data_IF_599006384638
#
_entry.id   IF_599006384638
#
_cell.length_a   1.000
_cell.length_b   1.000
_cell.length_c   1.000
_cell.angle_alpha   90.00
_cell.angle_beta   90.00
_cell.angle_gamma   90.00
#
_symmetry.space_group_name_H-M   'P 1'
#
loop_
_entity.id
_entity.type
_entity.pdbx_description
1 polymer ?
#
# COMPACT_ATOMS: atom_id res chain seq x y z
N UNK A 1 -25.05 38.88 -28.45
CA UNK A 1 -24.10 39.09 -27.75
C UNK A 1 -24.57 37.82 -26.55
N UNK A 2 -23.64 36.26 -26.92
CA UNK A 2 -23.38 35.32 -25.75
C UNK A 2 -22.65 35.79 -24.47
N UNK A 3 -23.34 35.25 -23.00
CA UNK A 3 -22.22 36.04 -22.24
C UNK A 3 -20.87 35.31 -21.87
N UNK A 4 -20.09 35.71 -22.01
CA UNK A 4 -18.78 35.39 -21.19
C UNK A 4 -18.43 34.03 -20.71
N UNK A 5 -18.05 32.75 -20.87
CA UNK A 5 -18.21 31.90 -20.24
C UNK A 5 -17.85 31.91 -18.92
N UNK A 6 -17.92 31.96 -17.39
CA UNK A 6 -17.38 32.08 -16.62
C UNK A 6 -16.27 31.23 -16.37
N UNK A 7 -14.62 31.94 -16.22
CA UNK A 7 -13.76 31.38 -16.03
C UNK A 7 -13.51 30.60 -15.23
N UNK A 8 -14.51 31.10 -14.01
CA UNK A 8 -14.41 30.05 -12.37
C UNK A 8 -14.65 28.60 -12.83
N UNK A 9 -15.48 28.30 -13.96
CA UNK A 9 -16.00 26.56 -14.06
C UNK A 9 -14.80 25.97 -14.61
N UNK A 10 -13.65 26.54 -15.03
CA UNK A 10 -12.10 25.82 -15.65
C UNK A 10 -11.23 25.47 -15.04
N UNK A 11 -11.26 25.82 -13.63
CA UNK A 11 -10.34 25.38 -12.50
C UNK A 11 -10.22 23.68 -11.82
N UNK A 12 -9.29 22.97 -12.18
CA UNK A 12 -9.16 21.92 -11.26
C UNK A 12 -10.14 21.89 -9.86
N UNK A 13 -11.04 20.97 -9.57
CA UNK A 13 -11.74 20.94 -7.85
C UNK A 13 -10.77 19.60 -7.34
N UNK A 14 -10.49 20.30 -6.01
CA UNK A 14 -10.04 19.68 -5.04
C UNK A 14 -10.81 18.47 -4.12
N UNK A 15 -10.28 17.12 -4.53
CA UNK A 15 -11.29 16.40 -3.43
C UNK A 15 -10.22 15.68 -2.64
N UNK A 16 -11.00 14.60 -1.80
CA UNK A 16 -10.70 14.18 -1.35
C UNK A 16 -11.45 12.57 -1.19
N UNK A 17 -10.35 11.21 -0.93
CA UNK A 17 -11.15 10.05 -0.68
C UNK A 17 -10.77 9.37 0.49
N UNK A 18 -11.56 8.33 0.84
CA UNK A 18 -10.86 7.62 2.35
C UNK A 18 -10.11 6.06 1.31
N UNK A 19 -9.11 5.69 2.41
CA UNK A 19 -8.90 4.37 1.20
C UNK A 19 -8.82 3.44 2.65
N UNK A 20 -8.95 2.25 2.33
CA UNK A 20 -8.96 0.85 3.96
C UNK A 20 -8.43 0.21 3.00
N UNK A 21 -7.39 -1.26 3.29
CA UNK A 21 -7.12 -2.01 2.76
C UNK A 21 -8.06 -3.09 3.05
N UNK A 22 -9.09 -4.31 2.71
CA UNK A 22 -9.63 -5.37 3.12
C UNK A 22 -8.69 -6.68 2.60
N UNK A 23 -8.18 -7.23 3.55
CA UNK A 23 -7.95 -8.68 3.70
C UNK A 23 -9.09 -9.98 3.66
N UNK A 24 -9.15 -10.06 1.83
CA UNK A 24 -9.94 -11.29 1.75
C UNK A 24 -9.25 -12.39 1.69
N UNK A 25 -7.94 -12.55 1.41
CA UNK A 25 -6.69 -14.06 1.80
C UNK A 25 -6.90 -14.97 2.81
N UNK A 26 -6.50 -15.97 2.73
CA UNK A 26 -5.96 -16.75 4.14
C UNK A 26 -5.31 -16.36 4.90
N UNK A 27 -3.97 -15.58 5.29
CA UNK A 27 -3.06 -15.75 5.78
C UNK A 27 -3.17 -13.76 5.91
N UNK A 28 -2.66 -13.49 7.25
CA UNK A 28 -2.36 -12.22 7.60
C UNK A 28 -1.31 -11.36 6.94
N UNK A 29 -2.22 -10.19 6.50
CA UNK A 29 -0.92 -9.44 6.00
C UNK A 29 -0.47 -8.41 6.73
N UNK A 30 1.28 -8.35 6.74
CA UNK A 30 2.03 -7.91 7.89
C UNK A 30 2.77 -6.80 6.95
N UNK A 31 3.14 -5.59 7.57
CA UNK A 31 3.91 -4.85 7.36
C UNK A 31 3.60 -3.82 5.95
N UNK A 32 1.79 -3.61 6.09
CA UNK A 32 1.12 -3.41 4.76
C UNK A 32 1.32 -1.70 4.30
N UNK A 33 1.80 -1.41 3.18
CA UNK A 33 2.01 -0.13 2.64
C UNK A 33 1.27 0.05 1.62
N UNK A 34 0.29 1.13 1.53
CA UNK A 34 -0.13 1.94 0.03
C UNK A 34 0.08 3.46 -0.39
N UNK A 35 0.69 2.73 -0.98
CA UNK A 35 0.96 4.97 -2.49
C UNK A 35 -0.36 4.63 -3.10
N UNK A 36 -0.42 6.27 -3.22
CA UNK A 36 -1.08 6.60 -4.05
C UNK A 36 -0.42 8.16 -4.58
N UNK A 37 -0.38 8.34 -6.13
CA UNK A 37 0.23 9.97 -6.87
C UNK A 37 -0.91 9.82 -7.42
N UNK A 38 -1.72 11.28 -7.04
CA UNK A 38 -2.28 12.02 -8.54
C UNK A 38 -1.21 12.72 -9.15
N UNK A 39 -0.57 12.06 -10.36
CA UNK A 39 0.46 12.42 -11.16
C UNK A 39 1.65 13.13 -9.85
N UNK A 40 2.13 14.04 -10.45
CA UNK A 40 3.33 14.26 -9.62
C UNK A 40 2.58 15.62 -8.89
N UNK A 41 1.39 15.61 -8.53
CA UNK A 41 0.80 17.17 -7.82
C UNK A 41 0.78 16.02 -6.38
N UNK A 42 0.33 14.98 -6.12
CA UNK A 42 -0.05 14.84 -4.66
C UNK A 42 0.39 13.36 -4.87
N UNK A 43 0.94 12.86 -3.24
CA UNK A 43 1.88 11.76 -2.84
C UNK A 43 1.17 11.21 -1.63
N UNK A 44 0.15 10.46 -1.35
CA UNK A 44 0.02 10.43 -0.28
C UNK A 44 0.30 8.81 -0.07
N UNK A 45 0.23 8.37 1.46
CA UNK A 45 0.94 7.02 1.51
C UNK A 45 0.59 6.74 3.09
N UNK A 46 0.26 5.43 3.36
CA UNK A 46 -0.26 4.95 4.78
C UNK A 46 0.40 3.70 5.10
N UNK A 47 0.46 3.25 6.25
CA UNK A 47 1.51 2.25 6.57
C UNK A 47 0.51 1.26 7.75
N UNK A 48 0.29 0.16 7.54
CA UNK A 48 -0.35 -0.67 8.66
C UNK A 48 0.44 -1.90 9.36
N UNK A 49 0.25 -2.23 10.41
CA UNK A 49 1.29 -3.01 10.60
C UNK A 49 0.60 -4.31 10.49
N UNK A 50 -0.57 -4.60 10.45
CA UNK A 50 -1.47 -5.96 10.21
C UNK A 50 -2.62 -5.85 9.84
N UNK A 51 -3.27 -6.79 8.85
CA UNK A 51 -4.31 -7.13 8.42
C UNK A 51 -4.92 -8.14 8.88
N UNK A 52 -5.55 -9.10 9.61
CA UNK A 52 -5.70 -10.32 9.66
C UNK A 52 -6.96 -10.61 8.54
N UNK A 53 -7.03 -11.78 8.32
CA UNK A 53 -8.36 -12.57 7.41
C UNK A 53 -9.17 -12.24 7.42
N UNK A 54 -10.51 -11.81 6.43
CA UNK A 54 -11.51 -11.03 6.50
C UNK A 54 -11.75 -10.12 7.55
N UNK A 55 -10.34 -9.49 7.76
CA UNK A 55 -10.66 -7.87 8.42
C UNK A 55 -10.34 -7.06 7.39
N UNK A 56 -10.66 -5.70 7.60
CA UNK A 56 -10.35 -4.38 6.97
C UNK A 56 -9.39 -3.70 7.86
N UNK A 57 -8.72 -2.60 7.18
CA UNK A 57 -7.76 -1.65 8.51
C UNK A 57 -7.94 -1.02 9.32
N UNK A 58 -7.29 -0.90 10.26
CA UNK A 58 -8.20 -0.24 11.66
C UNK A 58 -8.55 1.31 11.37
N UNK A 59 -7.75 2.34 10.20
CA UNK A 59 -7.45 3.43 10.10
C UNK A 59 -7.73 3.56 8.93
N UNK A 60 -8.43 4.89 8.25
CA UNK A 60 -8.74 4.83 6.32
C UNK A 60 -7.42 5.59 6.24
N UNK A 61 -6.57 5.87 5.35
CA UNK A 61 -5.80 6.43 4.36
C UNK A 61 -6.50 7.92 3.82
N UNK A 62 -6.13 8.60 3.85
CA UNK A 62 -7.08 9.77 3.07
C UNK A 62 -5.59 10.20 1.79
N UNK A 63 -6.47 10.35 0.74
CA UNK A 63 -5.73 10.68 -0.57
C UNK A 63 -6.54 12.26 -0.97
N UNK A 64 -5.70 12.91 -1.56
CA UNK A 64 -5.76 13.89 -2.51
C UNK A 64 -5.92 13.54 -3.82
N UNK A 65 -7.06 14.39 -4.68
CA UNK A 65 -6.94 14.51 -6.47
C UNK A 65 -7.69 15.43 -6.82
N UNK A 66 -7.39 15.69 -8.10
CA UNK A 66 -8.09 16.57 -9.00
C UNK A 66 -9.15 16.00 -9.66
N UNK A 67 -10.17 16.86 -10.00
CA UNK A 67 -11.45 16.65 -10.82
C UNK A 67 -11.65 17.93 -11.60
N UNK A 68 -12.34 17.31 -12.54
CA UNK A 68 -13.02 18.57 -13.92
C UNK A 68 -12.85 18.58 -15.15
N UNK A 69 -13.27 18.81 -16.19
CA UNK A 69 -13.38 19.38 -17.37
C UNK A 69 -11.81 19.65 -18.26
N UNK A 70 -10.73 19.93 -17.45
CA UNK A 70 -9.69 20.61 -17.90
C UNK A 70 -8.46 19.69 -16.98
N UNK A 71 -8.97 19.05 -16.00
CA UNK A 71 -8.12 17.49 -15.71
C UNK A 71 -7.22 16.36 -16.51
N UNK A 72 -6.20 16.31 -16.82
CA UNK A 72 -5.29 15.52 -16.95
C UNK A 72 -4.52 13.93 -16.29
N UNK A 73 -5.00 14.68 -15.03
CA UNK A 73 -3.76 14.13 -13.84
C UNK A 73 -4.56 12.08 -13.59
N UNK A 74 -3.83 11.62 -13.08
CA UNK A 74 -4.66 10.37 -12.89
C UNK A 74 -3.83 9.69 -11.66
N UNK A 75 -4.64 8.75 -10.82
CA UNK A 75 -4.62 8.38 -10.02
C UNK A 75 -3.89 7.03 -9.98
N UNK A 76 -2.14 6.84 -9.36
CA UNK A 76 -1.59 5.34 -9.48
C UNK A 76 -1.51 5.01 -8.00
N UNK A 77 -1.92 4.13 -8.29
CA UNK A 77 -1.52 3.53 -6.70
C UNK A 77 -0.52 1.96 -6.48
N UNK A 78 -0.10 1.34 -5.50
CA UNK A 78 1.15 0.71 -5.22
C UNK A 78 0.34 0.13 -3.79
N UNK A 79 -0.20 -0.99 -3.82
CA UNK A 79 0.52 -1.75 -2.22
C UNK A 79 1.08 -2.70 -2.10
N UNK A 80 2.02 -3.01 -1.14
CA UNK A 80 2.54 -3.51 -0.61
C UNK A 80 2.23 -4.54 0.77
N UNK A 81 2.62 -5.97 1.17
CA UNK A 81 2.37 -6.58 2.29
C UNK A 81 3.77 -7.76 1.99
N UNK A 82 3.82 -8.17 3.48
CA UNK A 82 5.03 -9.22 3.18
C UNK A 82 3.71 -10.48 4.19
N UNK A 83 3.96 -11.82 3.48
CA UNK A 83 3.66 -12.80 4.40
C UNK A 83 3.80 -12.79 5.96
N UNK A 84 3.52 -13.53 6.80
CA UNK A 84 3.23 -13.77 7.80
C UNK A 84 4.21 -14.27 8.35
N UNK A 85 5.07 -14.77 7.32
CA UNK A 85 6.49 -15.43 8.29
C UNK A 85 7.70 -14.78 7.53
N UNK A 86 7.52 -13.23 7.04
CA UNK A 86 8.15 -12.32 6.96
C UNK A 86 9.12 -12.64 5.46
N UNK A 87 8.64 -14.20 5.18
CA UNK A 87 9.96 -14.34 3.54
C UNK A 87 9.64 -13.92 2.72
N UNK A 88 8.40 -13.08 2.15
CA UNK A 88 8.17 -12.98 0.80
C UNK A 88 7.27 -11.71 0.90
N UNK A 89 7.62 -10.78 -0.05
CA UNK A 89 7.15 -9.05 -0.26
C UNK A 89 6.16 -9.46 -1.25
N UNK A 90 5.12 -8.64 -0.87
CA UNK A 90 3.81 -9.22 -2.47
C UNK A 90 3.72 -7.80 -2.53
N UNK A 91 3.44 -7.50 -3.89
CA UNK A 91 3.01 -5.89 -4.06
C UNK A 91 2.07 -6.03 -5.41
N UNK A 92 1.42 -4.73 -5.67
CA UNK A 92 0.55 -4.95 -6.70
C UNK A 92 1.61 -4.57 -8.07
N UNK A 93 0.83 -5.43 -9.26
CA UNK A 93 2.15 -5.80 -10.52
C UNK A 93 0.93 -5.84 -11.56
N UNK A 94 0.39 -4.54 -12.38
CA UNK A 94 -0.29 -4.73 -13.56
C UNK A 94 0.49 -4.50 -14.85
N UNK A 95 1.68 -4.96 -14.92
CA UNK A 95 2.64 -5.44 -16.26
C UNK A 95 3.29 -6.02 -16.01
N UNK A 96 3.50 -7.11 -14.84
CA UNK A 96 4.40 -7.92 -14.31
C UNK A 96 5.87 -7.16 -14.01
N UNK A 97 6.03 -6.29 -13.88
CA UNK A 97 7.19 -4.90 -13.56
C UNK A 97 8.22 -5.85 -13.21
N UNK A 98 9.07 -6.48 -14.24
CA UNK A 98 10.40 -6.65 -13.99
C UNK A 98 11.74 -5.70 -13.38
N UNK A 99 11.47 -4.31 -13.87
CA UNK A 99 12.44 -3.24 -13.11
C UNK A 99 12.71 -3.15 -11.79
N UNK A 100 11.20 -3.26 -11.17
CA UNK A 100 11.66 -3.22 -9.88
C UNK A 100 11.73 -5.01 -9.46
N UNK A 101 11.80 -6.00 -9.82
CA UNK A 101 11.92 -6.95 -9.26
C UNK A 101 13.21 -7.46 -9.44
N UNK A 102 14.35 -6.66 -10.56
CA UNK A 102 15.32 -6.12 -10.26
C UNK A 102 16.46 -5.56 -9.56
N UNK A 103 15.97 -4.51 -9.35
CA UNK A 103 16.25 -3.32 -8.61
C UNK A 103 16.20 -3.75 -6.87
N UNK A 104 15.54 -4.98 -6.36
CA UNK A 104 15.17 -5.65 -5.09
C UNK A 104 15.58 -6.81 -4.76
N UNK A 105 16.47 -7.11 -6.19
CA UNK A 105 17.86 -8.58 -6.14
C UNK A 105 18.09 -8.19 -4.91
N UNK A 106 18.00 -8.91 -3.50
CA UNK A 106 18.96 -8.46 -1.95
C UNK A 106 18.23 -7.57 -0.83
N UNK A 107 16.95 -7.44 -1.07
CA UNK A 107 16.64 -6.39 0.04
C UNK A 107 16.36 -7.17 1.00
N UNK A 108 17.44 -6.97 2.23
CA UNK A 108 17.29 -7.51 3.75
C UNK A 108 17.19 -6.38 4.63
N UNK A 109 16.19 -5.58 4.86
CA UNK A 109 15.96 -4.64 5.52
C UNK A 109 16.50 -4.79 6.86
N UNK A 110 17.31 -4.40 7.80
CA UNK A 110 17.65 -4.86 9.28
C UNK A 110 16.37 -4.71 10.18
N UNK A 111 15.07 -3.83 9.65
CA UNK A 111 13.96 -4.00 10.54
C UNK A 111 13.14 -5.49 9.87
N UNK A 112 13.27 -6.30 8.99
CA UNK A 112 12.83 -7.80 9.11
C UNK A 112 13.22 -8.37 10.35
N UNK A 113 14.25 -8.34 10.68
CA UNK A 113 14.76 -9.34 12.20
C UNK A 113 13.68 -8.83 13.29
N UNK A 114 13.67 -7.35 13.20
CA UNK A 114 12.59 -6.91 14.73
C UNK A 114 11.40 -6.59 14.40
N UNK A 115 11.12 -7.34 13.19
CA UNK A 115 9.43 -7.32 13.10
C UNK A 115 9.09 -8.71 12.72
N UNK A 116 10.26 -9.57 12.89
CA UNK A 116 9.91 -11.45 13.24
C UNK A 116 9.79 -11.46 14.43
N UNK A 117 10.58 -10.91 15.49
CA UNK A 117 10.44 -10.72 17.30
C UNK A 117 8.79 -10.48 17.43
N UNK A 118 8.52 -9.59 16.92
CA UNK A 118 7.32 -9.11 17.46
C UNK A 118 5.81 -9.39 16.41
N UNK A 119 6.05 -10.11 15.72
CA UNK A 119 5.08 -10.97 14.99
C UNK A 119 3.86 -11.44 15.49
N UNK A 120 4.14 -12.35 16.65
CA UNK A 120 3.07 -12.63 17.38
C UNK A 120 2.47 -11.73 18.28
N UNK A 121 2.73 -10.75 18.63
CA UNK A 121 2.47 -9.60 19.28
C UNK A 121 1.36 -9.04 18.45
N UNK A 122 1.41 -8.82 16.58
CA UNK A 122 0.46 -8.51 15.74
C UNK A 122 -0.80 -9.34 15.87
N UNK A 123 -0.50 -10.48 15.88
CA UNK A 123 -1.15 -11.42 15.84
C UNK A 123 -2.53 -12.13 16.63
N UNK A 124 -1.53 -11.77 18.00
CA UNK A 124 -2.25 -12.55 18.94
C UNK A 124 -3.34 -11.40 19.62
N UNK A 125 -4.66 -11.18 19.10
CA UNK A 125 -5.64 -10.15 19.65
C UNK A 125 -6.41 -10.50 20.69
N UNK A 126 -6.06 -9.32 21.70
CA UNK A 126 -6.08 -9.25 23.11
C UNK A 126 -5.39 -10.11 23.89
N UNK A 127 -4.13 -10.86 23.63
CA UNK A 127 -3.71 -11.42 24.81
C UNK A 127 -1.70 -11.11 25.32
N UNK A 128 -1.80 -9.70 24.24
CA UNK A 128 -0.19 -9.12 24.85
C UNK A 128 -0.54 -7.34 25.27
N UNK A 129 -0.01 -6.98 26.10
CA UNK A 129 0.01 -5.48 26.19
C UNK A 129 -0.33 -4.58 25.37
N UNK A 130 -0.57 -2.94 25.61
CA UNK A 130 -0.89 -2.50 24.55
C UNK A 130 -0.16 -1.40 24.39
N UNK A 131 1.38 -1.57 25.27
CA UNK A 131 2.37 -1.47 24.97
C UNK A 131 3.36 -2.29 24.18
N UNK A 132 3.06 -3.60 24.14
CA UNK A 132 4.09 -4.46 23.12
C UNK A 132 2.88 -4.06 22.07
N UNK A 133 1.79 -4.43 21.83
CA UNK A 133 1.33 -4.35 20.53
C UNK A 133 1.53 -3.33 19.81
N UNK A 134 1.72 -2.09 20.62
CA UNK A 134 2.20 -0.34 19.95
C UNK A 134 3.30 -0.72 19.33
N UNK A 135 4.18 -1.26 20.29
CA UNK A 135 5.82 -1.12 19.54
C UNK A 135 5.82 -2.28 18.56
N UNK A 136 5.16 -3.39 18.87
CA UNK A 136 4.68 -4.15 17.41
C UNK A 136 4.64 -3.44 15.69
N UNK A 137 3.40 -2.50 16.23
CA UNK A 137 2.96 -1.44 15.38
C UNK A 137 3.72 -0.87 14.71
N UNK A 138 4.89 -0.13 15.81
CA UNK A 138 5.78 0.88 14.81
C UNK A 138 6.61 0.38 14.55
N UNK A 139 7.23 -0.77 14.85
CA UNK A 139 8.43 -1.77 13.96
C UNK A 139 7.84 -2.01 12.61
N UNK A 140 6.76 -2.66 12.59
CA UNK A 140 5.99 -3.07 11.45
C UNK A 140 5.48 -2.15 10.02
N UNK A 141 4.95 -0.57 10.48
CA UNK A 141 4.79 0.06 9.75
C UNK A 141 5.98 1.19 9.41
N UNK A 142 7.09 0.70 10.62
CA UNK A 142 8.67 1.07 9.53
C UNK A 142 9.25 -0.08 8.86
N UNK A 143 9.16 -1.04 8.99
CA UNK A 143 9.07 -2.11 7.45
C UNK A 143 9.02 -1.89 6.02
N UNK A 144 7.44 -1.17 6.20
CA UNK A 144 6.56 -1.39 5.47
C UNK A 144 7.36 0.15 4.52
N UNK A 145 7.37 0.96 5.48
CA UNK A 145 7.93 2.65 5.03
C UNK A 145 9.19 2.37 4.47
N UNK A 146 10.25 1.54 5.04
CA UNK A 146 11.23 1.25 4.55
C UNK A 146 11.29 0.45 3.00
N UNK A 147 10.30 -0.47 2.97
CA UNK A 147 10.59 -1.18 2.25
C UNK A 147 10.09 -0.42 0.70
N UNK A 148 8.67 0.39 0.80
CA UNK A 148 8.15 0.90 -0.32
C UNK A 148 8.97 2.41 -0.64
N UNK A 149 10.14 3.07 0.51
CA UNK A 149 11.11 4.01 0.10
C UNK A 149 11.61 3.11 -1.07
N UNK A 150 12.46 2.20 -0.71
CA UNK A 150 13.56 1.47 -1.52
C UNK A 150 12.80 1.21 -2.55
N UNK A 151 11.85 0.27 -2.78
CA UNK A 151 11.35 0.01 -4.05
C UNK A 151 10.33 1.15 -5.07
N UNK A 152 10.31 2.28 -4.55
CA UNK A 152 9.42 3.15 -5.10
C UNK A 152 9.66 4.50 -5.04
N UNK A 153 11.28 4.70 -4.74
CA UNK A 153 11.56 6.13 -4.57
C UNK A 153 11.83 7.03 -5.91
N UNK A 154 11.63 6.14 -7.15
CA UNK A 154 11.08 7.14 -8.20
C UNK A 154 10.06 7.87 -7.95
N UNK A 155 10.48 9.09 -8.55
CA UNK A 155 9.11 9.87 -8.84
C UNK A 155 8.26 9.10 -10.03
N UNK A 156 8.99 8.25 -11.03
CA UNK A 156 7.85 7.44 -11.89
C UNK A 156 6.96 6.63 -11.14
N UNK A 157 5.67 5.96 -12.46
CA UNK A 157 4.67 6.01 -11.90
C UNK A 157 4.23 4.43 -12.58
N UNK A 158 5.93 4.30 -13.23
CA UNK A 158 5.81 2.69 -13.72
C UNK A 158 5.65 1.48 -12.47
N UNK A 159 5.21 0.51 -13.21
CA UNK A 159 4.64 -0.66 -12.26
C UNK A 159 3.60 -0.03 -11.29
N UNK A 160 2.98 1.08 -11.08
CA UNK A 160 1.66 1.41 -10.02
C UNK A 160 0.44 0.91 -11.06
N UNK A 161 -0.30 0.95 -10.26
CA UNK A 161 -1.97 0.09 -10.85
C UNK A 161 -2.78 1.58 -10.91
N UNK A 162 -3.08 1.88 -12.53
CA UNK A 162 -3.78 2.73 -12.41
C UNK A 162 -5.19 2.43 -11.61
N UNK A 163 -6.28 3.82 -10.70
CA UNK A 163 -7.57 3.26 -10.48
C UNK A 163 -7.95 5.18 -9.89
N UNK A 164 -8.49 5.56 -11.39
CA UNK A 164 -8.89 6.99 -11.11
C UNK A 164 -10.13 7.27 -10.20
N UNK A 165 -9.92 8.19 -9.50
CA UNK A 165 -10.87 8.32 -8.44
C UNK A 165 -11.97 9.92 -9.20
N UNK A 166 -13.37 9.73 -9.14
CA UNK A 166 -14.20 10.95 -9.76
C UNK A 166 -15.02 11.57 -8.84
N UNK A 167 -15.38 12.19 -9.21
CA UNK A 167 -16.57 12.93 -8.26
C UNK A 167 -17.18 12.28 -7.10
N UNK A 168 -17.98 11.16 -7.64
CA UNK A 168 -18.45 10.78 -7.13
C UNK A 168 -17.80 9.79 -5.53
N UNK A 169 -16.52 10.00 -5.82
CA UNK A 169 -15.86 9.47 -4.78
C UNK A 169 -15.12 10.17 -3.20
N UNK A 170 -15.78 11.24 -4.07
CA UNK A 170 -16.01 12.45 -2.52
C UNK A 170 -15.90 12.44 -1.14
N UNK A 171 -14.95 12.29 -0.72
CA UNK A 171 -15.19 11.85 1.02
C UNK A 171 -15.48 10.13 1.04
N UNK A 172 -16.07 9.45 0.14
CA UNK A 172 -16.86 8.40 -0.07
C UNK A 172 -15.29 7.14 0.21
N UNK A 173 -15.32 6.06 0.61
CA UNK A 173 -14.17 4.72 0.92
C UNK A 173 -14.15 4.43 -0.60
N UNK A 174 -12.71 4.13 -0.75
CA UNK A 174 -12.55 2.93 -1.65
C UNK A 174 -11.22 2.52 -0.78
N UNK A 175 -12.00 0.47 -1.42
CA UNK A 175 -11.28 -0.50 -0.53
C UNK A 175 -10.10 -1.21 -1.67
N UNK A 176 -9.26 -0.90 -1.32
CA UNK A 176 -8.45 -2.12 -2.06
C UNK A 176 -8.27 -3.27 -1.34
N UNK A 177 -8.93 -4.02 -1.95
CA UNK A 177 -9.39 -5.68 -1.51
C UNK A 177 -8.23 -6.55 -1.90
N UNK A 178 -7.64 -7.48 -1.20
CA UNK A 178 -6.37 -8.50 -1.48
C UNK A 178 -7.25 -10.21 -1.71
N UNK A 179 -7.97 -10.53 -2.73
CA UNK A 179 -8.30 -11.65 -2.90
C UNK A 179 -7.51 -12.78 -2.43
N UNK A 180 -8.41 -13.82 -2.07
CA UNK A 180 -7.81 -15.21 -1.56
C UNK A 180 -6.59 -15.40 -2.86
N UNK A 181 -6.68 -15.48 -3.92
CA UNK A 181 -5.97 -15.72 -5.28
C UNK A 181 -4.86 -14.51 -5.82
N UNK A 182 -5.03 -14.09 -4.78
CA UNK A 182 -3.79 -12.54 -4.64
C UNK A 182 -3.84 -11.56 -5.57
N UNK A 183 -4.67 -11.87 -6.56
CA UNK A 183 -5.40 -10.69 -7.24
C UNK A 183 -5.51 -9.20 -6.47
N UNK A 184 -6.07 -8.27 -6.74
CA UNK A 184 -6.16 -7.16 -6.13
C UNK A 184 -6.97 -6.32 -6.81
N UNK A 185 -8.43 -6.28 -6.11
CA UNK A 185 -9.47 -5.17 -6.39
C UNK A 185 -9.73 -3.84 -5.86
N UNK A 186 -9.37 -2.82 -6.98
CA UNK A 186 -9.98 -1.33 -6.35
C UNK A 186 -11.18 -1.24 -6.35
N UNK A 187 -11.85 -0.92 -5.44
CA UNK A 187 -13.47 -0.43 -5.30
C UNK A 187 -14.01 1.02 -5.20
N UNK A 188 -14.24 1.53 -5.62
CA UNK A 188 -14.57 2.72 -5.27
C UNK A 188 -15.84 3.20 -5.74
N UNK A 189 -16.72 4.08 -5.50
CA UNK A 189 -18.04 4.42 -5.89
C UNK A 189 -18.44 4.88 -7.44
N UNK A 190 -16.90 5.17 -7.86
CA UNK A 190 -17.09 5.30 -9.39
C UNK A 190 -16.46 4.44 -10.49
N UNK A 191 -16.52 3.27 -9.78
CA UNK A 191 -16.31 1.92 -10.27
C UNK A 191 -15.21 0.98 -9.84
N UNK A 192 -14.53 -0.07 -10.52
CA UNK A 192 -13.94 -1.17 -9.84
C UNK A 192 -12.64 -1.13 -10.67
N UNK A 193 -11.48 -1.54 -10.41
CA UNK A 193 -10.41 -1.99 -11.39
C UNK A 193 -9.65 -2.51 -10.75
N UNK A 194 -9.37 -3.58 -11.45
CA UNK A 194 -8.73 -4.89 -10.74
C UNK A 194 -7.23 -5.19 -11.38
N UNK A 195 -6.51 -5.79 -10.58
CA UNK A 195 -4.48 -6.38 -10.56
C UNK A 195 -4.05 -7.53 -10.32
N UNK A 196 -3.21 -7.94 -10.71
CA UNK A 196 -2.13 -9.09 -10.00
C UNK A 196 -1.20 -8.45 -9.35
N UNK A 197 -0.95 -9.37 -8.43
CA UNK A 197 0.34 -9.33 -7.21
C UNK A 197 0.78 -10.19 -8.13
N UNK A 198 2.63 -9.33 -7.64
CA UNK A 198 3.95 -9.99 -7.96
C UNK A 198 4.38 -10.35 -6.51
N UNK A 199 5.83 -11.26 -5.92
CA UNK A 199 6.43 -11.44 -5.03
C UNK A 199 8.06 -11.49 -5.11
N UNK A 200 8.99 -11.31 -4.30
CA UNK A 200 10.00 -11.32 -4.27
C UNK A 200 10.31 -11.78 -2.76
N UNK A 201 11.30 -12.60 -2.83
CA UNK A 201 11.78 -13.45 -1.50
C UNK A 201 12.91 -12.65 -0.53
N UNK A 202 12.33 -12.42 0.69
CA UNK A 202 13.37 -11.93 1.62
C UNK A 202 14.50 -12.68 1.61
N UNK A 203 15.72 -11.82 1.85
CA UNK A 203 17.02 -12.53 2.46
C UNK A 203 17.15 -12.11 3.78
N UNK A 204 17.54 -13.62 4.58
CA UNK A 204 17.31 -13.93 6.13
C UNK A 204 18.55 -13.86 6.25
N UNK A 205 19.69 -13.02 6.55
CA UNK A 205 21.23 -13.49 6.94
C UNK A 205 20.91 -14.75 8.49
N UNK A 206 21.14 -15.86 7.59
CA UNK A 206 21.59 -16.77 9.02
C UNK A 206 22.88 -16.34 9.15
N UNK A 207 22.88 -15.77 10.60
CA UNK A 207 23.54 -15.81 11.61
C UNK A 207 24.29 -17.30 11.49
N UNK A 208 25.90 -17.01 11.00
CA UNK A 208 26.65 -18.42 10.75
C UNK A 208 27.22 -18.04 12.38
N UNK A 209 26.85 -18.66 13.58
CA UNK A 209 27.57 -19.49 14.41
C UNK A 209 28.76 -19.99 13.71
N UNK A 210 29.45 -18.89 13.77
CA UNK A 210 31.21 -19.52 13.69
C UNK A 210 31.69 -19.83 15.48
N UNK A 211 30.93 -20.95 15.98
CA UNK A 211 31.67 -21.60 17.10
C UNK A 211 33.61 -21.15 17.00
N UNK A 212 33.76 -20.96 18.13
CA UNK A 212 34.44 -20.65 18.68
C UNK A 212 35.61 -21.92 18.42
N UNK A 213 36.62 -21.98 17.85
CA UNK A 213 37.79 -22.74 17.81
C UNK A 213 39.38 -22.38 17.87
#
# INVERSE_FOLDING_TARGET
MEPSPNLAQWKPVERRARVAVVNESATPLIAVSVVHKYSDVYKNRHEWPAILPGKRSESDMIVDYHTGYTTTGRDWWLITWFSDDLKTVWFSSPTNFRASIDKLGSFAPASIEKVEETVAALLAEGQVSEEQAKMAADISCSLARATTDHLFNSEATEGFKQHILREDDADQLTEIVINSDHTITFKSKSGNSETVSSKLATSTKQATDDELS
#
